data_IF_171528110098
#
_entry.id   IF_171528110098
#
_cell.length_a   1.000
_cell.length_b   1.000
_cell.length_c   1.000
_cell.angle_alpha   90.00
_cell.angle_beta   90.00
_cell.angle_gamma   90.00
#
_symmetry.space_group_name_H-M   'P 1'
#
loop_
_entity.id
_entity.type
_entity.pdbx_description
1 polymer ?
#
# COMPACT_ATOMS: atom_id res chain seq x y z
N UNK A 1 -19.37 -5.68 26.65
CA UNK A 1 -20.55 -6.96 26.22
C UNK A 1 -21.12 -5.97 25.84
N UNK A 2 -20.92 -4.72 24.98
CA UNK A 2 -22.41 -3.58 24.62
C UNK A 2 -21.63 -3.86 22.91
N UNK A 3 -20.46 -4.28 22.35
CA UNK A 3 -20.54 -4.17 21.05
C UNK A 3 -20.42 -5.54 20.81
N UNK A 4 -21.00 -5.47 19.19
CA UNK A 4 -21.56 -6.50 18.61
C UNK A 4 -21.12 -6.83 17.32
N UNK A 5 -19.94 -6.11 17.40
CA UNK A 5 -18.96 -5.95 16.01
C UNK A 5 -17.72 -6.96 16.22
N UNK A 6 -17.45 -7.87 15.28
CA UNK A 6 -15.95 -8.66 15.02
C UNK A 6 -15.11 -7.89 15.60
N UNK A 7 -14.30 -8.25 16.53
CA UNK A 7 -12.83 -7.46 17.02
C UNK A 7 -11.93 -7.74 15.96
N UNK A 8 -10.85 -6.83 15.47
CA UNK A 8 -9.59 -7.34 14.52
C UNK A 8 -8.97 -6.78 15.36
N UNK A 9 -7.67 -7.80 15.30
CA UNK A 9 -6.47 -8.45 15.47
C UNK A 9 -5.60 -8.47 14.70
N UNK A 10 -4.71 -7.20 15.01
CA UNK A 10 -3.45 -7.28 13.96
C UNK A 10 -1.96 -7.85 15.13
N UNK A 11 -1.23 -8.57 13.94
CA UNK A 11 -0.26 -9.28 14.60
C UNK A 11 1.02 -8.47 14.18
N UNK A 12 2.07 -8.06 14.88
CA UNK A 12 3.68 -7.82 14.27
C UNK A 12 4.41 -9.16 14.09
N UNK A 13 4.83 -9.26 13.05
CA UNK A 13 5.64 -10.70 12.85
C UNK A 13 7.44 -10.22 11.74
N UNK A 14 8.47 -10.46 12.42
CA UNK A 14 9.36 -10.25 12.16
C UNK A 14 9.59 -10.47 10.73
N UNK A 15 10.13 -9.19 9.58
CA UNK A 15 9.87 -9.09 8.55
C UNK A 15 10.23 -10.38 7.19
N UNK A 16 11.51 -11.09 7.34
CA UNK A 16 12.02 -12.33 7.17
C UNK A 16 11.21 -13.31 7.09
N UNK A 17 10.84 -13.27 8.41
CA UNK A 17 9.65 -14.89 8.97
C UNK A 17 8.40 -14.83 8.96
N UNK A 18 7.34 -13.38 8.29
CA UNK A 18 6.45 -13.39 7.85
C UNK A 18 6.12 -14.31 7.06
N UNK A 19 6.44 -14.78 5.60
CA UNK A 19 6.44 -15.78 5.10
C UNK A 19 6.18 -17.41 5.34
N UNK A 20 6.88 -17.21 6.72
CA UNK A 20 6.39 -18.48 7.31
C UNK A 20 5.36 -18.75 8.08
N UNK A 21 4.89 -18.12 8.72
CA UNK A 21 3.63 -17.57 9.19
C UNK A 21 2.57 -17.47 8.23
N UNK A 22 2.89 -17.34 7.15
CA UNK A 22 1.37 -17.29 6.19
C UNK A 22 1.55 -18.86 5.50
N UNK A 23 2.55 -18.99 5.22
CA UNK A 23 2.91 -20.55 4.84
C UNK A 23 2.06 -21.57 5.83
N UNK A 24 2.30 -21.87 6.95
CA UNK A 24 1.83 -21.98 8.16
C UNK A 24 0.19 -22.16 8.43
N UNK A 25 -0.40 -20.99 8.29
CA UNK A 25 -2.10 -20.52 8.05
C UNK A 25 -2.49 -21.05 6.46
N UNK A 26 -1.96 -21.16 5.57
CA UNK A 26 -2.27 -21.37 4.23
C UNK A 26 -2.59 -22.75 4.36
N UNK A 27 -1.30 -23.44 4.87
CA UNK A 27 -1.78 -25.22 4.65
C UNK A 27 -2.64 -25.63 6.13
N UNK A 28 -2.83 -24.94 7.16
CA UNK A 28 -3.76 -24.90 8.20
C UNK A 28 -4.79 -25.50 8.08
N UNK A 29 -5.34 -24.18 7.43
CA UNK A 29 -6.41 -23.99 6.30
C UNK A 29 -7.13 -24.04 5.15
N UNK A 30 -5.69 -24.19 4.70
CA UNK A 30 -6.28 -24.81 3.12
C UNK A 30 -5.94 -23.64 2.34
N UNK A 31 -5.66 -24.22 0.93
CA UNK A 31 -5.22 -23.32 -0.13
C UNK A 31 -5.39 -22.52 -0.63
N UNK A 32 -7.03 -22.70 -0.73
CA UNK A 32 -8.03 -21.98 -1.37
C UNK A 32 -8.73 -21.62 -0.54
N UNK A 33 -8.35 -21.25 1.29
CA UNK A 33 -9.22 -20.28 1.75
C UNK A 33 -8.57 -19.01 2.53
N UNK A 34 -7.45 -19.26 1.46
CA UNK A 34 -6.52 -18.47 2.20
C UNK A 34 -5.52 -17.63 1.22
N UNK A 35 -6.24 -16.01 1.14
CA UNK A 35 -5.23 -15.20 0.65
C UNK A 35 -5.12 -14.03 1.14
N UNK A 36 -4.12 -13.23 0.57
CA UNK A 36 -3.23 -12.09 0.95
C UNK A 36 -4.81 -11.20 -0.08
N UNK A 37 -4.75 -9.57 1.02
CA UNK A 37 -6.24 -8.84 0.64
C UNK A 37 -4.72 -7.83 -0.44
N UNK A 38 -5.08 -7.19 -1.21
CA UNK A 38 -4.10 -6.62 -1.82
C UNK A 38 -4.99 -4.73 -1.46
N UNK A 39 -3.76 -4.05 -1.60
CA UNK A 39 -4.09 -2.36 -2.12
C UNK A 39 -3.64 -1.94 -3.16
N UNK A 40 -5.09 -1.13 -3.47
CA UNK A 40 -5.49 -0.46 -4.75
C UNK A 40 -4.54 1.22 -4.30
N UNK A 41 -3.54 1.52 -5.29
CA UNK A 41 -2.82 2.46 -5.10
C UNK A 41 -3.24 3.40 -6.27
N UNK A 42 -3.60 4.60 -5.12
CA UNK A 42 -4.06 5.87 -5.81
C UNK A 42 -3.19 6.78 -6.19
N UNK A 43 -3.32 7.28 -7.34
CA UNK A 43 -2.40 9.09 -7.59
C UNK A 43 -2.12 9.90 -6.84
N UNK A 44 -0.72 9.41 -6.36
CA UNK A 44 -0.21 10.65 -4.94
C UNK A 44 -0.36 12.28 -6.06
N UNK A 45 -0.37 13.08 -5.26
CA UNK A 45 -0.86 14.77 -5.92
C UNK A 45 0.73 14.47 -6.59
N UNK A 46 1.71 14.47 -6.15
CA UNK A 46 3.23 14.55 -6.62
C UNK A 46 3.68 13.86 -7.91
N UNK A 47 3.31 12.56 -7.91
CA UNK A 47 3.31 11.65 -8.54
C UNK A 47 2.64 12.37 -10.22
N UNK A 48 1.00 11.97 -10.06
CA UNK A 48 0.37 12.66 -10.85
C UNK A 48 0.62 14.30 -11.99
N UNK A 49 1.06 15.24 -10.94
CA UNK A 49 1.98 16.31 -11.21
C UNK A 49 2.85 15.73 -12.19
N UNK A 50 3.71 15.35 -11.79
CA UNK A 50 5.18 14.36 -12.76
C UNK A 50 4.97 13.55 -13.78
N UNK A 51 3.87 13.20 -13.59
CA UNK A 51 3.24 12.19 -14.72
C UNK A 51 2.71 13.60 -15.99
N UNK A 52 1.59 14.11 -15.56
CA UNK A 52 1.22 14.78 -16.42
C UNK A 52 1.91 15.94 -17.06
N UNK A 53 3.74 16.86 -16.21
CA UNK A 53 4.16 17.12 -16.69
C UNK A 53 5.20 16.51 -17.57
N UNK A 54 5.61 15.07 -17.57
CA UNK A 54 6.19 14.17 -18.66
C UNK A 54 5.38 13.93 -19.68
N UNK A 55 3.52 13.79 -19.85
CA UNK A 55 3.28 13.99 -21.22
C UNK A 55 3.70 15.26 -21.82
N UNK A 56 3.76 16.53 -21.17
CA UNK A 56 3.52 18.08 -21.66
C UNK A 56 4.86 18.04 -22.18
N UNK A 57 5.99 17.22 -22.11
CA UNK A 57 7.17 17.53 -22.59
C UNK A 57 8.34 18.67 -21.96
N UNK A 58 7.70 18.73 -20.48
CA UNK A 58 8.42 19.77 -19.85
C UNK A 58 9.66 19.08 -19.00
N UNK A 59 11.12 19.71 -18.82
CA UNK A 59 11.66 19.40 -18.38
C UNK A 59 11.87 18.36 -16.50
N UNK A 60 12.15 17.37 -16.50
CA UNK A 60 11.97 17.18 -14.95
C UNK A 60 12.32 17.76 -13.94
N UNK A 61 13.23 18.38 -14.05
CA UNK A 61 13.66 19.60 -13.06
C UNK A 61 12.63 20.68 -12.44
N UNK A 62 12.25 21.13 -13.89
CA UNK A 62 11.12 22.17 -13.71
C UNK A 62 10.15 21.46 -12.82
N UNK A 63 9.37 20.41 -13.31
CA UNK A 63 8.35 19.31 -13.01
C UNK A 63 8.60 19.22 -11.75
N UNK A 64 9.26 18.26 -11.54
CA UNK A 64 9.94 18.35 -9.76
C UNK A 64 9.66 19.56 -8.98
N UNK A 65 10.46 20.85 -9.20
CA UNK A 65 10.65 21.80 -8.60
C UNK A 65 9.20 22.34 -8.28
N UNK A 66 7.87 22.19 -9.27
CA UNK A 66 6.45 22.33 -8.90
C UNK A 66 5.98 21.09 -7.97
N UNK A 67 6.49 19.81 -8.55
CA UNK A 67 5.84 18.98 -7.14
C UNK A 67 6.16 18.85 -6.05
N UNK A 68 7.30 19.73 -5.51
CA UNK A 68 8.42 19.77 -4.34
C UNK A 68 7.42 21.14 -3.66
N UNK A 69 6.61 21.65 -3.96
CA UNK A 69 5.55 22.79 -3.51
C UNK A 69 4.54 22.09 -3.16
N UNK A 70 3.99 21.30 -3.71
CA UNK A 70 2.31 20.63 -2.87
C UNK A 70 2.92 19.82 -1.60
N UNK A 71 2.16 20.52 -0.34
CA UNK A 71 2.71 19.73 0.90
C UNK A 71 2.38 19.09 1.19
N UNK A 72 3.28 18.13 2.08
CA UNK A 72 3.30 16.53 2.19
C UNK A 72 2.26 17.49 3.68
N UNK A 73 0.95 16.37 3.40
CA UNK A 73 0.45 17.16 5.08
C UNK A 73 0.56 16.73 6.54
#
# INVERSE_FOLDING_TARGET
>A
PERTAMPDIDIDIQDERRNEVISYVREKYGKENVAQIITFGTMAARAAVRDVGRVLGIPYSKVDHIAKLIPFN
#
